data_IF_698452110858
#
_entry.id   IF_698452110858
#
_cell.length_a   1.000
_cell.length_b   1.000
_cell.length_c   1.000
_cell.angle_alpha   90.00
_cell.angle_beta   90.00
_cell.angle_gamma   90.00
#
_symmetry.space_group_name_H-M   'P 1'
#
loop_
_entity.id
_entity.type
_entity.pdbx_description
1 polymer ?
#
# COMPACT_ATOMS: atom_id res chain seq x y z
N UNK A 1 -5.40 46.79 7.32
CA UNK A 1 -6.48 46.46 6.53
C UNK A 1 -5.60 46.14 4.71
N UNK A 2 -4.76 47.57 4.78
CA UNK A 2 -4.59 47.29 3.03
C UNK A 2 -3.67 45.78 2.85
N UNK A 3 -2.28 45.92 3.95
CA UNK A 3 -1.21 44.40 4.02
C UNK A 3 -1.76 43.35 3.64
N UNK A 4 -2.69 43.39 4.37
CA UNK A 4 -4.02 41.36 4.60
C UNK A 4 -4.28 41.15 3.13
N UNK A 5 -4.67 42.26 2.69
CA UNK A 5 -5.32 42.22 1.16
C UNK A 5 -4.28 41.83 0.12
N UNK A 6 -3.17 42.97 0.20
CA UNK A 6 -1.98 43.05 -0.79
C UNK A 6 -1.56 41.13 -0.52
N UNK A 7 -1.11 40.61 0.75
CA UNK A 7 -0.96 39.66 0.85
C UNK A 7 -1.62 38.34 -0.08
N UNK A 8 -2.98 38.79 0.37
CA UNK A 8 -3.88 37.50 -0.44
C UNK A 8 -3.72 37.52 -1.77
N UNK A 9 -3.67 38.61 -2.70
CA UNK A 9 -3.43 38.51 -3.77
C UNK A 9 -2.33 38.09 -4.33
N UNK A 10 -1.07 38.10 -3.63
CA UNK A 10 0.32 37.65 -4.13
C UNK A 10 0.18 36.29 -4.00
N UNK A 11 -0.14 35.83 -2.84
CA UNK A 11 -0.41 34.03 -3.10
C UNK A 11 -1.53 33.71 -4.02
N UNK A 12 -2.42 34.49 -4.35
CA UNK A 12 -3.63 34.16 -5.52
C UNK A 12 -2.55 34.08 -6.67
N UNK A 13 -2.10 35.29 -6.82
CA UNK A 13 -0.84 34.97 -8.01
C UNK A 13 0.08 33.96 -8.33
N UNK A 14 0.89 34.16 -7.21
CA UNK A 14 1.43 32.81 -7.27
C UNK A 14 1.00 31.29 -7.62
N UNK A 15 -0.32 31.05 -7.15
CA UNK A 15 -1.34 30.01 -6.77
C UNK A 15 -1.32 29.35 -8.19
N UNK A 16 -1.83 30.73 -9.28
CA UNK A 16 -2.28 31.04 -10.47
C UNK A 16 -0.91 30.60 -11.65
N UNK A 17 0.15 31.21 -10.96
CA UNK A 17 1.47 31.03 -11.71
C UNK A 17 2.03 29.85 -11.60
N UNK A 18 1.97 29.08 -10.45
CA UNK A 18 2.59 27.55 -9.88
C UNK A 18 1.32 26.54 -10.85
N UNK A 19 0.13 26.72 -11.15
CA UNK A 19 -0.36 25.82 -11.59
C UNK A 19 -0.58 26.20 -13.72
N UNK A 20 0.18 27.68 -13.99
CA UNK A 20 0.05 27.80 -15.43
C UNK A 20 1.66 26.74 -15.78
N UNK A 21 2.68 26.93 -14.45
CA UNK A 21 4.25 26.40 -15.00
C UNK A 21 3.54 24.83 -15.04
N UNK A 22 3.20 24.50 -14.14
CA UNK A 22 2.72 22.96 -13.66
C UNK A 22 2.26 22.55 -15.14
N UNK A 23 1.02 23.38 -15.32
CA UNK A 23 -0.21 22.69 -16.93
C UNK A 23 1.26 22.71 -18.07
N UNK A 24 1.95 23.80 -18.17
CA UNK A 24 2.65 23.91 -19.21
C UNK A 24 4.12 22.99 -19.91
N UNK A 25 4.73 22.97 -17.96
CA UNK A 25 5.70 21.97 -18.16
C UNK A 25 5.84 20.47 -17.63
N UNK A 26 4.53 20.09 -17.39
CA UNK A 26 4.09 18.97 -16.47
C UNK A 26 2.90 18.23 -17.01
N UNK A 27 2.06 18.87 -17.44
CA UNK A 27 1.04 18.96 -17.98
C UNK A 27 1.06 17.83 -18.98
N UNK A 28 0.22 16.75 -19.47
CA UNK A 28 0.40 15.90 -20.51
C UNK A 28 0.57 16.86 -21.82
N UNK A 29 1.96 16.77 -22.83
CA UNK A 29 1.51 17.52 -24.08
C UNK A 29 0.12 16.44 -24.48
N UNK A 30 -0.87 17.23 -24.21
CA UNK A 30 -2.06 16.33 -25.53
C UNK A 30 -1.77 17.11 -26.52
N UNK A 31 -0.48 16.60 -27.85
CA UNK A 31 -1.00 17.17 -29.18
C UNK A 31 -2.19 16.96 -29.98
N UNK A 32 -2.68 18.23 -30.22
CA UNK A 32 -4.05 18.39 -30.97
C UNK A 32 -3.70 17.68 -32.56
N UNK A 33 -4.44 16.43 -32.70
CA UNK A 33 -3.85 16.00 -34.14
C UNK A 33 -4.47 14.32 -34.25
N UNK A 34 -4.64 13.90 -35.87
CA UNK A 34 -4.26 12.54 -35.25
C UNK A 34 -2.90 11.91 -34.87
N UNK A 35 -2.93 10.95 -34.56
CA UNK A 35 -1.63 10.14 -33.49
C UNK A 35 -1.52 8.90 -34.22
N UNK A 36 -0.36 8.19 -34.58
CA UNK A 36 0.08 7.02 -34.91
C UNK A 36 0.65 6.57 -33.60
N UNK A 37 -0.19 5.43 -33.46
CA UNK A 37 0.26 4.81 -31.90
C UNK A 37 0.44 3.42 -32.12
N UNK A 38 1.37 2.48 -31.43
CA UNK A 38 1.49 1.11 -31.73
C UNK A 38 0.40 0.22 -30.48
N UNK A 39 -0.18 -0.62 -30.57
CA UNK A 39 -0.81 -1.14 -29.35
C UNK A 39 -0.66 -2.62 -29.41
N UNK A 40 0.17 -2.85 -28.46
CA UNK A 40 0.39 -4.70 -28.18
C UNK A 40 -0.33 -4.80 -26.96
N UNK A 41 -1.09 -6.44 -27.51
CA UNK A 41 -1.92 -7.12 -26.34
C UNK A 41 -0.78 -8.45 -26.26
N UNK A 42 -1.24 -8.99 -25.18
CA UNK A 42 0.01 -10.05 -24.94
C UNK A 42 -1.10 -11.04 -23.78
N UNK A 43 -1.74 -11.94 -24.29
CA UNK A 43 -2.62 -12.87 -23.71
C UNK A 43 -1.98 -14.45 -23.33
N UNK A 44 -1.41 -14.79 -22.41
CA UNK A 44 -0.44 -15.66 -22.61
C UNK A 44 -1.24 -17.49 -22.32
N UNK A 45 -2.69 -16.85 -21.69
CA UNK A 45 -3.66 -18.13 -21.79
C UNK A 45 -4.64 -18.31 -22.89
N UNK A 46 -4.75 -17.36 -23.48
CA UNK A 46 -5.21 -17.81 -25.26
C UNK A 46 -4.51 -17.98 -26.04
N UNK A 47 -3.38 -17.39 -25.83
CA UNK A 47 -2.14 -17.48 -26.95
C UNK A 47 -1.97 -16.66 -27.97
N UNK A 48 -3.17 -15.89 -27.90
CA UNK A 48 -3.13 -14.44 -28.85
C UNK A 48 -2.29 -13.50 -28.62
N UNK A 49 -1.68 -12.94 -29.55
CA UNK A 49 -0.73 -11.72 -29.45
C UNK A 49 -1.58 -10.97 -30.42
N UNK A 50 -1.51 -9.85 -29.79
CA UNK A 50 -1.80 -8.66 -31.24
C UNK A 50 -0.63 -7.99 -31.25
N UNK A 51 -0.91 -7.23 -32.57
CA UNK A 51 0.38 -5.79 -32.32
C UNK A 51 0.17 -5.26 -33.23
N UNK A 52 -0.23 -4.03 -33.71
CA UNK A 52 -0.54 -3.43 -34.83
C UNK A 52 0.15 -1.26 -34.42
N UNK A 53 0.18 -0.55 -35.57
CA UNK A 53 -0.04 0.39 -35.82
C UNK A 53 -1.56 0.84 -35.78
N UNK A 54 -2.08 1.29 -34.94
CA UNK A 54 -3.22 2.33 -34.88
C UNK A 54 -2.93 4.20 -35.16
N UNK A 55 -4.02 4.59 -36.07
CA UNK A 55 -4.43 6.10 -36.54
C UNK A 55 -5.23 6.45 -35.04
N UNK A 56 -5.48 7.26 -34.58
CA UNK A 56 -6.45 7.57 -33.71
C UNK A 56 -6.35 9.06 -33.63
N UNK A 57 -7.52 9.66 -33.42
CA UNK A 57 -7.75 11.19 -32.96
C UNK A 57 -7.71 11.64 -31.57
N UNK A 58 -8.51 10.57 -30.94
CA UNK A 58 -8.25 10.14 -28.95
C UNK A 58 -7.66 10.89 -28.63
N UNK A 59 -7.69 11.97 -27.68
CA UNK A 59 -6.96 12.36 -26.71
C UNK A 59 -5.95 11.33 -25.28
N UNK A 60 -6.96 10.29 -25.17
CA UNK A 60 -6.47 9.19 -23.83
C UNK A 60 -6.39 7.93 -24.63
N UNK A 61 -6.21 7.08 -23.80
CA UNK A 61 -5.39 5.91 -24.03
C UNK A 61 -7.04 5.10 -24.02
N UNK A 62 -7.64 5.70 -23.50
CA UNK A 62 -9.11 4.92 -23.24
C UNK A 62 -10.31 5.18 -24.22
N UNK A 63 -9.93 6.35 -24.83
CA UNK A 63 -10.59 6.80 -25.93
C UNK A 63 -9.72 6.09 -27.67
N UNK A 64 -9.00 5.58 -27.55
CA UNK A 64 -8.41 4.76 -28.43
C UNK A 64 -8.74 3.19 -28.66
N UNK A 65 -8.91 2.89 -27.18
CA UNK A 65 -9.50 1.63 -26.31
C UNK A 65 -11.06 1.26 -26.59
N UNK A 66 -11.72 2.32 -26.97
CA UNK A 66 -13.07 2.49 -27.09
C UNK A 66 -13.75 2.42 -28.57
N UNK A 67 -12.76 3.12 -29.50
CA UNK A 67 -12.39 2.61 -30.61
C UNK A 67 -11.95 1.50 -31.37
N UNK A 68 -11.52 0.68 -30.48
CA UNK A 68 -11.10 -0.66 -31.22
C UNK A 68 -11.94 -1.75 -30.27
N UNK A 69 -12.99 -1.36 -29.30
CA UNK A 69 -13.62 -2.07 -28.28
C UNK A 69 -13.98 -3.45 -28.96
N UNK A 70 -14.95 -3.23 -30.03
CA UNK A 70 -15.58 -3.84 -30.66
C UNK A 70 -14.49 -5.23 -31.53
N UNK A 71 -13.46 -4.75 -31.19
CA UNK A 71 -12.52 -5.69 -32.85
C UNK A 71 -11.52 -6.30 -31.91
N UNK A 72 -11.24 -5.81 -30.68
CA UNK A 72 -10.66 -6.39 -29.63
C UNK A 72 -11.39 -7.31 -28.39
N UNK A 73 -12.55 -7.28 -28.48
CA UNK A 73 -13.82 -7.32 -27.20
C UNK A 73 -13.15 -6.96 -26.23
N UNK A 74 -12.63 -5.55 -25.73
CA UNK A 74 -12.24 -4.82 -24.56
C UNK A 74 -13.87 -5.00 -23.30
N UNK A 75 -13.36 -5.25 -22.54
CA UNK A 75 -14.31 -4.88 -21.24
C UNK A 75 -13.83 -4.09 -20.17
N UNK A 76 -14.95 -2.77 -20.36
CA UNK A 76 -14.52 -2.12 -18.94
C UNK A 76 -15.07 -1.96 -17.60
N UNK A 77 -14.03 -1.98 -16.47
CA UNK A 77 -14.91 -2.25 -15.19
C UNK A 77 -14.83 -0.34 -14.62
N UNK A 78 -15.71 0.00 -13.85
CA UNK A 78 -15.82 1.69 -13.75
C UNK A 78 -15.50 1.31 -11.94
N UNK A 79 -14.22 2.20 -11.88
CA UNK A 79 -13.81 2.22 -10.34
C UNK A 79 -14.36 3.75 -10.06
N UNK A 80 -14.00 4.00 -8.79
CA UNK A 80 -13.95 5.39 -8.30
C UNK A 80 -12.47 6.44 -8.62
N UNK A 81 -11.34 5.54 -9.00
CA UNK A 81 -10.60 6.42 -9.40
C UNK A 81 -10.59 6.36 -11.56
N UNK A 82 -11.68 6.13 -11.98
CA UNK A 82 -11.59 5.97 -13.61
C UNK A 82 -11.80 4.57 -13.81
N UNK A 83 -11.68 4.16 -15.39
CA UNK A 83 -12.41 2.89 -16.17
C UNK A 83 -11.09 2.01 -16.08
N UNK A 84 -10.80 1.17 -15.58
CA UNK A 84 -10.00 -0.21 -15.36
C UNK A 84 -10.35 -1.12 -16.55
N UNK A 85 -9.19 -1.49 -17.33
CA UNK A 85 -9.68 -2.61 -18.45
C UNK A 85 -9.55 -4.17 -17.98
N UNK A 86 -10.95 -5.03 -17.79
CA UNK A 86 -10.88 -6.43 -16.88
C UNK A 86 -10.89 -7.34 -18.24
N UNK A 87 -11.27 -7.04 -19.55
CA UNK A 87 -11.26 -8.29 -20.99
C UNK A 87 -10.86 -7.51 -21.95
N UNK A 88 -9.88 -8.19 -22.42
CA UNK A 88 -9.60 -8.09 -24.23
C UNK A 88 -9.19 -9.35 -24.70
N UNK A 89 -9.54 -9.28 -25.75
CA UNK A 89 -9.41 -10.54 -26.52
C UNK A 89 -10.32 -11.57 -26.61
N UNK A 90 -11.23 -11.69 -25.84
CA UNK A 90 -12.80 -12.49 -25.59
C UNK A 90 -12.27 -13.27 -23.93
N UNK A 91 -11.29 -12.90 -23.62
CA UNK A 91 -10.78 -13.08 -22.44
C UNK A 91 -10.82 -11.98 -21.19
N UNK A 92 -11.72 -12.44 -19.72
CA UNK A 92 -11.96 -11.63 -18.82
C UNK A 92 -11.00 -12.11 -18.09
N UNK A 93 -10.38 -11.24 -17.49
CA UNK A 93 -9.19 -11.30 -16.16
C UNK A 93 -10.33 -11.68 -14.89
N UNK A 94 -9.94 -12.26 -13.97
CA UNK A 94 -10.85 -12.57 -12.84
C UNK A 94 -10.23 -12.64 -11.49
N UNK A 95 -10.72 -11.98 -10.45
CA UNK A 95 -10.74 -12.12 -9.28
C UNK A 95 -10.07 -13.05 -8.33
N UNK A 96 -10.88 -14.37 -9.03
CA UNK A 96 -10.50 -15.27 -8.67
C UNK A 96 -9.33 -16.51 -9.07
N UNK A 97 -8.63 -16.37 -10.24
CA UNK A 97 -7.41 -16.57 -10.94
C UNK A 97 -6.41 -15.46 -10.34
N UNK A 98 -6.95 -14.34 -9.60
CA UNK A 98 -6.07 -13.13 -9.40
C UNK A 98 -5.21 -12.72 -10.31
N UNK A 99 -5.76 -12.45 -11.45
CA UNK A 99 -5.71 -12.03 -13.04
C UNK A 99 -5.85 -10.87 -13.26
N UNK A 100 -5.14 -9.71 -13.54
CA UNK A 100 -5.00 -8.68 -14.35
C UNK A 100 -4.58 -8.01 -15.58
N UNK A 101 -5.13 -7.48 -16.25
CA UNK A 101 -4.52 -6.82 -17.52
C UNK A 101 -3.58 -5.59 -17.07
N UNK A 102 -1.91 -5.97 -17.09
CA UNK A 102 -1.11 -4.55 -16.66
C UNK A 102 -1.22 -4.06 -17.82
N UNK A 103 -0.87 -2.83 -17.65
CA UNK A 103 -0.86 -1.59 -18.77
C UNK A 103 0.54 -1.20 -18.55
N UNK A 104 1.58 -0.71 -19.88
CA UNK A 104 2.29 -0.08 -19.90
C UNK A 104 2.63 0.68 -20.96
N UNK A 105 3.09 1.96 -20.73
CA UNK A 105 3.34 2.82 -21.64
C UNK A 105 4.96 3.21 -21.78
N UNK A 106 5.53 2.91 -23.40
CA UNK A 106 7.07 3.08 -23.69
C UNK A 106 7.74 1.72 -23.43
N UNK A 107 6.82 1.17 -22.59
CA UNK A 107 7.81 0.06 -22.01
C UNK A 107 7.91 0.46 -20.41
N UNK A 108 7.34 1.36 -19.73
CA UNK A 108 7.22 1.07 -18.39
C UNK A 108 5.64 1.30 -17.83
N UNK A 109 5.84 0.55 -16.45
CA UNK A 109 4.57 0.30 -15.80
C UNK A 109 3.63 1.93 -15.55
N UNK A 110 2.64 1.77 -16.49
CA UNK A 110 1.67 2.80 -15.84
C UNK A 110 1.12 3.02 -14.54
N UNK A 111 1.48 4.44 -14.53
CA UNK A 111 0.80 4.81 -12.81
C UNK A 111 -0.31 5.31 -12.83
N UNK A 112 -1.22 5.38 -13.73
CA UNK A 112 -2.77 5.83 -13.89
C UNK A 112 -3.27 4.20 -14.94
N UNK A 113 -4.60 4.52 -14.60
CA UNK A 113 -5.39 3.89 -15.89
C UNK A 113 -5.57 4.31 -17.01
N UNK A 114 -6.34 3.68 -17.97
CA UNK A 114 -6.22 4.11 -19.38
C UNK A 114 -6.59 5.72 -19.46
N UNK A 115 -7.76 6.13 -18.82
CA UNK A 115 -8.34 7.34 -18.79
C UNK A 115 -7.48 8.25 -18.45
N UNK A 116 -6.09 8.28 -17.86
CA UNK A 116 -5.51 9.31 -16.92
C UNK A 116 -4.15 9.30 -18.05
N UNK A 117 -4.20 8.58 -18.95
CA UNK A 117 -3.05 8.40 -20.14
C UNK A 117 -3.21 9.07 -21.43
N UNK A 118 -2.60 10.32 -21.41
CA UNK A 118 -2.92 11.03 -22.80
C UNK A 118 -2.03 10.32 -24.16
N UNK A 119 -2.86 10.29 -24.98
CA UNK A 119 -2.02 9.56 -26.42
C UNK A 119 -1.01 10.70 -26.45
N UNK A 120 0.00 10.18 -27.33
CA UNK A 120 1.72 10.69 -27.48
C UNK A 120 1.97 9.98 -29.40
N UNK A 121 2.27 10.60 -30.14
CA UNK A 121 2.54 10.22 -31.27
C UNK A 121 3.57 9.16 -31.42
N UNK A 122 3.96 8.01 -32.57
CA UNK A 122 4.89 7.21 -31.99
C UNK A 122 5.05 6.62 -30.98
N UNK A 123 4.32 6.54 -30.09
CA UNK A 123 4.30 5.86 -28.72
C UNK A 123 3.94 4.66 -28.14
N UNK A 124 4.53 3.56 -27.77
CA UNK A 124 3.32 2.33 -27.74
C UNK A 124 3.05 1.68 -26.74
N UNK A 125 1.70 1.26 -26.33
CA UNK A 125 1.22 0.79 -25.27
C UNK A 125 0.93 -0.02 -25.37
N UNK A 126 1.02 -1.12 -24.13
CA UNK A 126 0.86 -2.41 -24.03
C UNK A 126 -0.35 -3.10 -22.94
N UNK A 127 -0.70 -3.67 -23.32
CA UNK A 127 -1.49 -4.67 -22.12
C UNK A 127 -0.78 -6.34 -22.38
N UNK A 128 -0.34 -6.60 -20.76
CA UNK A 128 -0.23 -8.05 -20.69
C UNK A 128 -0.98 -8.52 -19.43
N UNK A 129 -2.25 -9.83 -20.31
CA UNK A 129 -2.49 -10.63 -18.66
C UNK A 129 -1.57 -11.20 -17.67
N UNK A 130 -1.43 -10.55 -17.07
CA UNK A 130 -0.65 -11.06 -15.64
C UNK A 130 -1.63 -11.63 -14.41
N UNK A 131 -0.68 -12.27 -13.73
CA UNK A 131 -1.71 -13.25 -12.40
C UNK A 131 -0.65 -12.22 -11.48
N UNK A 132 -1.22 -11.93 -10.09
CA UNK A 132 -0.88 -11.36 -9.12
C UNK A 132 0.46 -12.12 -8.49
N UNK A 133 0.05 -13.45 -8.76
CA UNK A 133 1.15 -14.40 -8.59
C UNK A 133 2.76 -14.52 -9.63
N UNK A 134 1.97 -13.92 -10.54
CA UNK A 134 3.16 -13.56 -11.58
C UNK A 134 4.29 -12.62 -11.03
N UNK A 135 4.24 -11.91 -10.03
CA UNK A 135 5.40 -11.25 -9.40
C UNK A 135 6.30 -12.33 -8.63
N UNK A 136 5.74 -13.64 -9.05
CA UNK A 136 6.64 -14.89 -8.18
C UNK A 136 7.22 -15.64 -9.59
N UNK A 137 6.75 -15.38 -10.73
CA UNK A 137 7.06 -16.41 -11.54
C UNK A 137 7.87 -15.91 -12.76
N UNK A 138 9.09 -14.96 -12.68
CA UNK A 138 10.35 -14.67 -13.62
C UNK A 138 11.23 -15.59 -12.89
N UNK A 139 10.72 -16.26 -12.39
CA UNK A 139 12.25 -17.27 -11.85
C UNK A 139 11.93 -18.68 -12.61
N UNK A 140 12.51 -19.15 -14.00
CA UNK A 140 12.88 -20.09 -14.50
C UNK A 140 12.91 -21.51 -13.40
N UNK A 141 11.69 -22.34 -13.04
CA UNK A 141 11.52 -23.03 -12.39
C UNK A 141 13.16 -23.88 -12.95
N UNK A 142 14.06 -24.44 -12.06
CA UNK A 142 15.02 -25.34 -11.67
C UNK A 142 16.18 -25.24 -12.46
N UNK A 143 16.53 -24.12 -13.67
CA UNK A 143 17.73 -23.21 -13.70
C UNK A 143 18.49 -22.71 -12.58
N UNK A 144 20.16 -23.22 -12.58
CA UNK A 144 20.76 -22.49 -11.75
C UNK A 144 21.06 -21.60 -11.93
N UNK A 145 20.99 -20.52 -10.86
CA UNK A 145 21.20 -18.91 -10.74
C UNK A 145 22.39 -18.71 -9.94
N UNK A 146 23.16 -18.09 -10.14
CA UNK A 146 24.13 -16.94 -10.12
C UNK A 146 23.88 -15.70 -9.40
N UNK A 147 23.74 -15.42 -7.79
CA UNK A 147 23.13 -13.95 -7.45
C UNK A 147 24.10 -13.72 -6.16
N UNK A 148 24.01 -12.36 -5.90
CA UNK A 148 25.00 -11.96 -4.30
C UNK A 148 23.54 -11.70 -3.51
N UNK A 149 24.59 -12.77 -2.27
CA UNK A 149 23.43 -12.22 -0.83
C UNK A 149 23.95 -11.46 -0.13
N UNK A 150 23.20 -10.61 0.23
CA UNK A 150 24.17 -9.39 1.50
C UNK A 150 23.44 -9.57 2.54
N UNK A 151 24.17 -9.57 3.68
CA UNK A 151 23.16 -9.38 5.23
C UNK A 151 24.47 -8.63 5.89
N UNK A 152 23.93 -7.19 6.32
CA UNK A 152 24.26 -6.32 6.80
C UNK A 152 23.98 -6.52 8.44
N UNK A 153 23.89 -6.51 9.59
CA UNK A 153 23.89 -7.07 11.10
C UNK A 153 24.56 -5.71 11.74
N UNK A 154 24.40 -4.67 12.00
CA UNK A 154 25.14 -4.04 12.38
C UNK A 154 25.58 -4.22 13.98
N UNK A 155 24.04 -5.08 14.76
CA UNK A 155 24.32 -5.29 16.38
C UNK A 155 25.43 -6.33 16.29
N UNK A 156 25.72 -7.47 15.38
CA UNK A 156 26.52 -8.62 15.08
C UNK A 156 27.98 -7.77 14.93
N UNK A 157 27.89 -7.12 13.89
CA UNK A 157 29.00 -6.74 13.49
C UNK A 157 29.82 -7.11 12.25
N UNK A 158 29.14 -8.20 11.95
CA UNK A 158 29.27 -9.28 10.80
C UNK A 158 28.28 -9.17 9.77
N UNK A 159 29.28 -8.30 8.63
CA UNK A 159 28.50 -7.90 7.23
C UNK A 159 28.64 -9.19 6.49
N UNK A 160 27.94 -10.21 6.19
CA UNK A 160 28.16 -11.32 5.20
C UNK A 160 27.98 -10.60 3.88
N UNK A 161 28.64 -11.19 2.70
CA UNK A 161 28.28 -10.74 1.17
C UNK A 161 29.10 -12.38 0.39
N UNK A 162 28.45 -12.86 0.07
CA UNK A 162 28.81 -14.22 -0.88
C UNK A 162 27.99 -13.97 -2.52
N UNK A 163 28.78 -14.49 -3.38
CA UNK A 163 28.52 -14.68 -4.63
C UNK A 163 27.77 -16.04 -4.01
N UNK A 164 26.08 -16.60 -4.50
CA UNK A 164 25.68 -18.03 -4.66
C UNK A 164 25.36 -17.85 -5.49
N UNK A 165 25.50 -20.07 -5.98
CA UNK A 165 24.64 -20.63 -7.29
C UNK A 165 23.31 -21.31 -6.44
N UNK A 166 22.34 -21.39 -6.63
CA UNK A 166 21.28 -21.87 -6.39
C UNK A 166 20.46 -22.33 -7.40
N UNK A 167 19.76 -23.37 -6.96
CA UNK A 167 18.05 -23.66 -7.93
C UNK A 167 16.86 -23.37 -7.37
N UNK A 168 17.01 -22.25 -6.38
CA UNK A 168 16.19 -21.85 -5.08
C UNK A 168 15.06 -20.73 -6.26
N UNK A 169 13.93 -20.75 -5.79
CA UNK A 169 12.99 -19.70 -6.64
C UNK A 169 12.60 -19.00 -6.24
N UNK A 170 12.57 -18.78 -4.81
CA UNK A 170 12.44 -17.54 -3.98
C UNK A 170 13.44 -17.62 -2.73
N UNK A 171 13.35 -15.93 -2.48
CA UNK A 171 14.14 -15.67 -1.13
C UNK A 171 14.30 -16.27 -0.09
N UNK A 172 13.48 -16.86 0.51
CA UNK A 172 12.95 -17.90 1.40
C UNK A 172 13.99 -18.64 1.18
N UNK A 173 13.48 -20.15 0.22
CA UNK A 173 13.83 -21.33 -0.62
C UNK A 173 15.83 -20.97 -0.36
N UNK A 174 16.38 -20.05 -1.02
CA UNK A 174 17.58 -19.49 -0.59
C UNK A 174 18.20 -19.32 0.73
N UNK A 175 17.70 -18.54 1.46
CA UNK A 175 17.73 -18.40 3.39
C UNK A 175 17.77 -19.78 3.83
N UNK A 176 17.15 -20.78 3.13
CA UNK A 176 17.10 -21.76 3.59
C UNK A 176 17.59 -23.04 3.41
N UNK A 177 18.47 -22.75 1.97
CA UNK A 177 19.23 -23.74 1.53
C UNK A 177 21.12 -23.39 1.78
N UNK A 178 21.10 -22.23 2.62
CA UNK A 178 22.34 -21.79 3.03
C UNK A 178 21.73 -20.67 4.32
N UNK A 179 21.21 -21.80 5.27
CA UNK A 179 20.58 -21.39 6.61
C UNK A 179 22.05 -21.29 7.49
N UNK A 180 23.10 -22.21 7.49
CA UNK A 180 24.10 -22.29 7.84
C UNK A 180 24.95 -20.95 7.92
N UNK A 181 25.15 -20.27 6.60
CA UNK A 181 25.86 -19.16 5.81
C UNK A 181 25.47 -17.96 6.61
N UNK A 182 24.05 -18.28 5.95
CA UNK A 182 23.37 -16.64 6.35
C UNK A 182 22.97 -16.68 7.85
N UNK A 183 23.03 -17.69 8.73
CA UNK A 183 22.86 -18.14 9.87
C UNK A 183 21.53 -17.63 10.68
N UNK A 184 20.60 -18.13 10.10
CA UNK A 184 19.01 -17.90 9.84
C UNK A 184 18.52 -18.88 10.82
N UNK A 185 17.74 -17.83 11.84
CA UNK A 185 17.16 -18.36 12.99
C UNK A 185 15.60 -18.75 12.68
N UNK A 186 15.23 -19.76 13.25
CA UNK A 186 13.63 -20.43 12.33
C UNK A 186 13.22 -20.85 14.12
N UNK A 187 11.69 -20.40 13.76
CA UNK A 187 10.78 -20.89 14.75
C UNK A 187 9.68 -21.49 14.40
N UNK A 188 8.90 -22.44 14.80
CA UNK A 188 7.88 -23.40 14.05
C UNK A 188 6.43 -22.62 14.27
N UNK A 189 6.28 -22.55 13.40
CA UNK A 189 5.13 -22.02 12.72
C UNK A 189 3.89 -22.78 12.16
N UNK A 190 3.36 -23.61 12.95
CA UNK A 190 2.30 -24.61 12.17
C UNK A 190 3.39 -26.16 11.77
N UNK A 191 2.81 -26.09 10.53
CA UNK A 191 3.72 -27.10 9.47
C UNK A 191 5.21 -26.64 8.88
N UNK A 192 5.19 -25.86 8.94
CA UNK A 192 6.28 -24.66 8.69
C UNK A 192 7.06 -24.29 9.23
N UNK A 193 8.74 -23.85 8.84
CA UNK A 193 9.47 -22.53 9.82
C UNK A 193 9.51 -21.60 9.09
N UNK A 194 9.18 -19.92 10.47
CA UNK A 194 9.60 -18.89 9.87
C UNK A 194 10.65 -18.82 10.12
N UNK A 195 10.91 -17.84 9.10
CA UNK A 195 12.97 -17.21 9.26
C UNK A 195 12.01 -15.88 10.41
N UNK A 196 12.68 -16.16 11.69
CA UNK A 196 12.66 -15.15 12.24
C UNK A 196 14.09 -13.83 12.62
N UNK A 197 14.95 -14.54 11.88
CA UNK A 197 16.71 -13.68 12.04
C UNK A 197 17.38 -14.23 10.98
N UNK A 198 18.57 -13.55 11.32
CA UNK A 198 19.73 -13.64 10.11
C UNK A 198 20.65 -13.67 11.07
N UNK A 199 22.03 -13.95 10.70
CA UNK A 199 23.30 -14.02 11.58
C UNK A 199 23.28 -14.36 12.73
N UNK A 200 22.43 -14.88 13.41
CA UNK A 200 22.14 -15.45 14.79
C UNK A 200 21.45 -14.58 15.29
N UNK A 201 21.15 -13.70 14.89
CA UNK A 201 20.34 -12.80 15.42
C UNK A 201 18.84 -12.50 15.21
N UNK A 202 17.76 -12.73 16.24
CA UNK A 202 16.60 -12.33 16.38
C UNK A 202 15.90 -11.05 16.53
N UNK A 203 15.55 -9.80 15.84
CA UNK A 203 15.45 -8.34 15.94
C UNK A 203 14.29 -8.36 16.91
N UNK A 204 14.77 -7.49 17.65
CA UNK A 204 13.82 -7.20 19.05
C UNK A 204 12.42 -6.44 18.67
N UNK A 205 11.68 -5.99 19.63
CA UNK A 205 10.07 -5.38 19.45
C UNK A 205 10.38 -4.04 17.92
N UNK A 206 11.58 -3.42 18.07
CA UNK A 206 11.41 -2.51 17.12
C UNK A 206 12.49 -2.45 15.96
N UNK A 207 13.00 -3.74 15.97
CA UNK A 207 13.58 -3.68 14.99
C UNK A 207 13.53 -5.01 14.03
N UNK A 208 14.07 -5.36 12.71
CA UNK A 208 13.14 -6.18 11.76
C UNK A 208 14.54 -5.64 10.49
N UNK A 209 14.72 -7.27 9.76
CA UNK A 209 15.28 -7.10 8.19
C UNK A 209 14.83 -6.80 7.39
N UNK A 210 15.18 -5.44 6.72
CA UNK A 210 14.57 -4.69 5.46
C UNK A 210 15.27 -5.98 4.47
N UNK A 211 15.01 -5.97 3.45
CA UNK A 211 15.37 -6.78 2.30
C UNK A 211 15.17 -5.57 1.27
N UNK A 212 16.43 -5.99 0.61
CA UNK A 212 16.40 -4.58 -1.05
C UNK A 212 16.50 -5.56 -2.03
N UNK A 213 16.30 -5.69 -3.26
CA UNK A 213 16.57 -6.25 -4.69
C UNK A 213 17.04 -5.64 -5.10
N UNK A 214 18.48 -5.59 -5.73
CA UNK A 214 18.98 -4.85 -6.75
C UNK A 214 19.40 -3.21 -6.50
N UNK A 215 19.39 -2.81 -4.53
CA UNK A 215 19.41 -1.78 -4.24
C UNK A 215 18.08 -1.24 -3.83
N UNK A 216 17.23 -1.91 -4.59
CA UNK A 216 15.52 -0.84 -4.16
C UNK A 216 14.74 -1.81 -3.23
N UNK A 217 14.19 -1.28 -2.41
CA UNK A 217 13.57 -1.92 -1.36
C UNK A 217 12.42 -2.84 -1.75
N UNK A 218 12.30 -4.06 -1.43
CA UNK A 218 11.33 -5.28 -1.95
C UNK A 218 10.12 -4.95 -1.33
N UNK A 219 9.11 -4.73 -2.41
CA UNK A 219 7.85 -4.57 -2.06
C UNK A 219 6.76 -5.94 -1.67
N UNK A 220 8.32 -6.91 -1.55
CA UNK A 220 6.95 -8.11 -1.37
C UNK A 220 8.08 -9.47 -0.12
N UNK A 221 7.82 -10.15 0.58
CA UNK A 221 8.42 -10.55 1.73
C UNK A 221 9.12 -11.93 0.88
N UNK A 222 10.07 -12.35 1.80
CA UNK A 222 10.67 -13.76 0.94
C UNK A 222 9.78 -14.41 0.59
N UNK A 223 9.05 -14.90 1.41
CA UNK A 223 8.14 -16.23 0.54
C UNK A 223 8.00 -16.10 -1.19
N UNK A 224 7.77 -14.87 -1.42
CA UNK A 224 6.72 -14.58 -2.35
C UNK A 224 7.98 -13.81 -3.39
N UNK A 225 9.53 -13.12 -2.73
CA UNK A 225 10.21 -12.74 -3.80
C UNK A 225 10.79 -13.30 -4.41
N UNK A 226 10.46 -13.37 -6.02
CA UNK A 226 11.60 -14.36 -6.82
C UNK A 226 12.95 -14.42 -7.11
N UNK A 227 13.98 -15.40 -7.20
CA UNK A 227 15.21 -15.03 -7.50
C UNK A 227 15.70 -15.02 -8.80
N UNK A 228 16.53 -14.08 -9.41
CA UNK A 228 16.84 -13.60 -10.52
C UNK A 228 18.02 -14.30 -10.78
N UNK A 229 18.70 -14.61 -11.79
CA UNK A 229 20.23 -15.05 -12.79
C UNK A 229 20.95 -13.07 -11.89
N UNK A 230 22.15 -12.95 -11.48
CA UNK A 230 22.79 -11.93 -11.45
C UNK A 230 22.05 -10.81 -10.38
N UNK A 231 21.33 -11.42 -9.31
CA UNK A 231 20.59 -10.54 -8.67
C UNK A 231 21.57 -10.31 -7.51
N UNK A 232 21.16 -9.12 -6.87
CA UNK A 232 21.59 -8.65 -5.92
C UNK A 232 20.64 -8.96 -4.53
N UNK A 233 20.77 -9.71 -3.69
CA UNK A 233 19.63 -9.70 -2.39
C UNK A 233 19.82 -9.42 -1.28
N UNK A 234 19.58 -8.02 -0.52
CA UNK A 234 20.57 -7.15 0.88
C UNK A 234 19.31 -7.31 1.85
N UNK A 235 19.98 -7.98 2.71
CA UNK A 235 19.04 -7.79 4.72
C UNK A 235 19.96 -6.99 4.95
N UNK A 236 19.05 -5.75 5.60
CA UNK A 236 19.69 -4.49 6.59
C UNK A 236 19.11 -4.82 8.05
N UNK A 237 19.76 -5.09 8.96
CA UNK A 237 19.30 -4.98 10.10
C UNK A 237 18.83 -3.35 10.55
N UNK A 238 17.25 -3.08 10.69
CA UNK A 238 17.16 -2.07 10.71
C UNK A 238 16.14 -1.67 12.15
N UNK A 239 16.31 -0.64 12.70
CA UNK A 239 15.09 -0.35 13.87
C UNK A 239 14.37 0.50 13.02
N UNK A 240 12.90 0.38 13.44
CA UNK A 240 12.23 1.08 13.28
C UNK A 240 12.80 2.61 14.09
N UNK A 241 12.74 3.33 13.74
CA UNK A 241 13.69 4.93 14.12
C UNK A 241 12.19 4.65 15.44
N UNK A 242 12.68 5.46 16.91
CA UNK A 242 11.62 6.14 17.68
C UNK A 242 11.89 7.55 16.99
N UNK A 243 11.40 7.38 15.12
CA UNK A 243 10.38 8.53 15.35
C UNK A 243 9.54 7.56 15.76
N UNK A 244 9.02 8.14 17.09
CA UNK A 244 8.22 9.14 17.58
C UNK A 244 7.66 9.22 15.94
N UNK A 245 6.69 8.74 15.74
CA UNK A 245 5.89 9.41 14.41
C UNK A 245 5.42 11.05 14.21
N UNK A 246 6.16 11.23 13.55
CA UNK A 246 6.89 12.70 13.65
C UNK A 246 5.07 13.56 13.26
N UNK A 247 4.85 14.06 14.08
CA UNK A 247 3.63 14.54 14.44
C UNK A 247 3.40 14.95 12.89
N UNK A 248 2.77 14.50 12.05
CA UNK A 248 1.77 14.85 10.95
C UNK A 248 1.44 15.93 10.72
N UNK A 249 2.15 16.94 9.96
CA UNK A 249 2.18 18.25 10.09
C UNK A 249 1.13 19.06 11.03
N UNK A 250 0.90 19.14 12.01
CA UNK A 250 -0.35 19.27 13.02
C UNK A 250 -0.08 19.71 14.31
N UNK A 251 -1.15 20.88 15.25
CA UNK A 251 -0.48 21.15 16.44
C UNK A 251 -0.58 20.04 17.00
N UNK A 252 0.56 19.98 18.30
CA UNK A 252 0.19 19.14 19.41
C UNK A 252 -0.71 19.25 20.07
N UNK A 253 -1.50 18.12 20.77
CA UNK A 253 -2.76 18.05 21.80
C UNK A 253 -2.61 17.48 22.86
N UNK A 254 -3.13 18.17 23.96
CA UNK A 254 -3.28 16.64 24.89
C UNK A 254 -4.71 16.86 25.22
N UNK A 255 -4.94 14.94 24.96
CA UNK A 255 -6.24 14.58 25.66
C UNK A 255 -6.26 14.11 26.58
N UNK A 256 -7.76 14.19 27.12
CA UNK A 256 -7.83 12.83 28.19
C UNK A 256 -8.77 11.51 27.91
N UNK A 257 -8.25 10.42 27.69
CA UNK A 257 -9.20 9.23 27.15
C UNK A 257 -9.82 8.51 28.67
N UNK A 258 -10.71 8.15 27.81
CA UNK A 258 -11.14 7.26 29.53
C UNK A 258 -11.77 5.79 28.43
N UNK A 259 -11.88 5.16 29.34
CA UNK A 259 -12.89 3.54 29.10
C UNK A 259 -13.42 3.19 30.34
N UNK A 260 -14.77 3.18 30.29
CA UNK A 260 -15.71 2.80 31.83
C UNK A 260 -16.55 1.17 31.56
N UNK A 261 -16.89 0.47 32.28
CA UNK A 261 -17.44 -0.89 32.59
C UNK A 261 -17.99 -1.34 33.42
N UNK A 262 -18.62 -0.96 33.93
CA UNK A 262 -18.94 -0.92 35.64
C UNK A 262 -18.68 -2.70 35.73
N UNK A 263 -19.85 -3.21 35.37
CA UNK A 263 -20.01 -4.64 35.63
C UNK A 263 -18.74 -5.40 34.95
N UNK A 264 -18.00 -5.21 34.68
CA UNK A 264 -16.14 -5.32 34.88
C UNK A 264 -15.00 -5.05 36.03
N UNK A 265 -15.62 -3.67 36.43
CA UNK A 265 -15.03 -3.16 37.25
C UNK A 265 -13.98 -2.19 36.23
N UNK A 266 -13.82 -1.79 35.51
CA UNK A 266 -13.10 -1.57 34.17
C UNK A 266 -13.25 -0.29 34.70
N UNK A 267 -12.41 0.85 34.57
CA UNK A 267 -12.06 2.59 35.10
C UNK A 267 -11.09 3.18 34.61
N UNK A 268 -10.93 2.90 33.23
CA UNK A 268 -9.88 3.36 33.00
C UNK A 268 -9.66 5.43 32.70
N UNK A 269 -8.51 5.69 33.22
CA UNK A 269 -8.51 7.24 32.52
C UNK A 269 -6.93 7.50 32.67
N UNK A 270 -6.22 7.99 31.16
CA UNK A 270 -4.91 8.43 31.33
C UNK A 270 -5.10 9.68 30.41
N UNK A 271 -4.06 10.31 30.25
CA UNK A 271 -3.56 11.89 29.45
C UNK A 271 -2.75 11.71 28.35
N UNK A 272 -2.99 11.78 27.40
CA UNK A 272 -2.18 11.67 26.22
C UNK A 272 -1.75 12.94 25.28
N UNK A 273 -0.71 12.87 24.65
CA UNK A 273 -0.18 13.90 24.06
C UNK A 273 -0.31 13.10 22.31
N UNK A 274 -0.85 13.80 21.76
CA UNK A 274 -1.00 13.42 20.04
C UNK A 274 -1.22 14.61 19.39
N UNK A 275 -1.04 14.42 18.14
CA UNK A 275 -0.96 15.12 16.80
C UNK A 275 -2.14 15.22 16.03
N UNK A 276 -2.72 13.79 15.80
CA UNK A 276 -3.45 13.02 15.21
C UNK A 276 -4.88 14.04 15.04
N UNK A 277 -5.56 14.22 14.29
CA UNK A 277 -6.62 14.50 13.49
C UNK A 277 -8.22 13.95 13.88
N UNK A 278 -7.96 12.99 14.26
CA UNK A 278 -9.31 12.29 14.41
C UNK A 278 -8.96 11.29 15.71
N UNK A 279 -10.16 10.66 16.51
CA UNK A 279 -10.22 9.87 17.67
C UNK A 279 -10.02 8.56 16.83
N UNK A 280 -10.75 8.42 15.72
CA UNK A 280 -10.60 6.84 14.53
C UNK A 280 -8.58 6.60 14.43
N UNK A 281 -8.12 7.82 13.89
CA UNK A 281 -7.08 7.27 13.63
C UNK A 281 -5.58 7.39 14.85
N UNK A 282 -6.21 8.08 16.27
CA UNK A 282 -5.43 7.46 17.29
C UNK A 282 -5.59 6.60 17.79
N UNK A 283 -6.93 6.04 17.76
CA UNK A 283 -7.33 4.73 18.22
C UNK A 283 -7.04 3.46 17.61
N UNK A 284 -6.49 3.72 16.14
CA UNK A 284 -5.83 2.44 15.79
C UNK A 284 -4.46 2.13 16.29
N UNK A 285 -3.51 3.67 16.28
CA UNK A 285 -2.36 3.74 17.02
C UNK A 285 -2.23 3.18 18.52
N UNK A 286 -3.72 2.97 19.17
CA UNK A 286 -3.21 2.76 20.38
C UNK A 286 -3.85 1.50 20.82
N UNK A 287 -4.39 0.37 19.23
CA UNK A 287 -4.80 -1.10 19.64
C UNK A 287 -3.84 -2.03 20.20
N UNK A 288 -2.29 -1.73 20.25
CA UNK A 288 -1.77 -2.98 21.52
C UNK A 288 -2.04 -2.32 22.49
N UNK A 289 -2.18 -1.07 22.91
CA UNK A 289 -2.37 -0.89 24.73
C UNK A 289 -3.74 -0.84 25.05
N UNK A 290 -4.57 -0.84 24.26
CA UNK A 290 -6.21 -0.76 24.97
C UNK A 290 -6.68 -1.79 24.39
N UNK A 291 -6.26 -2.92 23.20
CA UNK A 291 -6.41 -3.65 22.79
C UNK A 291 -7.88 -3.23 22.01
N UNK A 292 -8.29 -2.78 21.65
CA UNK A 292 -9.30 -1.79 20.96
C UNK A 292 -9.89 -2.16 19.64
N UNK A 293 -10.71 -3.17 19.76
CA UNK A 293 -11.66 -3.97 17.98
C UNK A 293 -12.56 -2.40 17.63
N UNK A 294 -12.04 -2.48 16.32
CA UNK A 294 -13.35 -1.35 15.74
C UNK A 294 -13.93 -2.13 14.81
N UNK A 295 -14.84 -1.88 14.16
CA UNK A 295 -15.68 -2.29 13.05
C UNK A 295 -16.19 -1.22 12.30
N UNK A 296 -16.15 -1.56 10.68
CA UNK A 296 -16.35 -0.52 10.08
C UNK A 296 -18.08 -1.08 9.38
N UNK A 297 -19.33 -0.11 9.57
CA UNK A 297 -20.39 0.06 9.39
C UNK A 297 -21.08 0.87 7.92
N UNK A 298 -22.09 0.85 7.95
CA UNK A 298 -22.79 1.39 6.35
C UNK A 298 -23.02 2.97 6.81
N UNK A 299 -22.59 3.44 8.47
CA UNK A 299 -23.23 4.87 8.96
C UNK A 299 -22.00 5.36 9.72
N UNK A 300 -20.79 4.15 9.72
CA UNK A 300 -19.72 5.14 9.68
C UNK A 300 -18.94 3.86 11.06
N UNK A 301 -17.20 3.96 11.87
CA UNK A 301 -16.70 3.23 12.57
C UNK A 301 -16.74 2.94 13.96
N UNK A 302 -17.91 2.04 14.46
CA UNK A 302 -17.66 1.73 15.51
C UNK A 302 -17.11 0.90 16.57
N UNK A 303 -16.95 1.21 17.77
CA UNK A 303 -15.79 0.98 18.86
C UNK A 303 -16.74 -0.40 19.11
N UNK A 304 -15.85 -1.98 19.20
CA UNK A 304 -16.50 -3.20 19.65
C UNK A 304 -16.08 -3.64 21.39
N UNK A 305 -14.71 -3.47 21.16
CA UNK A 305 -14.01 -3.71 22.48
C UNK A 305 -12.79 -2.91 22.89
N UNK A 306 -12.53 -2.98 24.29
CA UNK A 306 -11.30 -2.38 24.92
C UNK A 306 -10.67 -3.61 26.04
N UNK A 307 -9.91 -3.70 26.11
CA UNK A 307 -8.96 -4.23 26.75
C UNK A 307 -9.38 -5.48 27.20
N UNK A 308 -9.81 -6.56 26.23
CA UNK A 308 -10.52 -7.84 26.23
C UNK A 308 -11.98 -7.83 26.40
N UNK A 309 -12.86 -6.90 26.52
CA UNK A 309 -14.09 -6.65 26.81
C UNK A 309 -14.81 -6.15 25.65
N UNK A 310 -15.52 -6.86 25.11
CA UNK A 310 -16.26 -6.65 23.67
C UNK A 310 -17.66 -6.70 24.44
N UNK A 311 -18.67 -5.55 23.96
CA UNK A 311 -19.81 -5.09 23.81
C UNK A 311 -20.48 -6.40 23.41
N UNK A 312 -21.68 -6.58 23.78
CA UNK A 312 -22.48 -8.00 23.48
C UNK A 312 -24.02 -7.30 22.68
N UNK A 313 -23.50 -7.50 21.22
CA UNK A 313 -24.99 -6.92 20.65
C UNK A 313 -25.91 -7.42 20.58
N UNK A 314 -26.21 -8.63 21.21
CA UNK A 314 -27.44 -9.15 21.34
C UNK A 314 -28.45 -8.85 22.71
N UNK A 315 -27.21 -9.05 23.37
CA UNK A 315 -27.72 -8.18 24.90
C UNK A 315 -28.19 -6.55 24.49
N UNK A 316 -27.48 -5.82 23.03
CA UNK A 316 -27.80 -4.74 23.62
C UNK A 316 -26.81 -3.32 24.06
N UNK A 317 -25.70 -4.40 24.12
CA UNK A 317 -24.64 -3.41 24.49
C UNK A 317 -23.86 -3.12 23.78
N UNK A 318 -22.97 -1.42 24.09
CA UNK A 318 -22.36 -0.75 22.77
C UNK A 318 -21.21 0.42 23.87
N UNK A 319 -20.22 0.28 23.47
CA UNK A 319 -19.38 1.74 24.19
C UNK A 319 -20.44 3.08 23.49
N UNK A 320 -20.53 3.84 24.61
CA UNK A 320 -21.07 4.81 24.07
C UNK A 320 -20.05 6.17 24.09
N UNK A 321 -20.02 6.52 23.15
CA UNK A 321 -19.01 7.55 23.29
C UNK A 321 -19.37 8.94 23.65
N UNK A 322 -18.47 9.75 24.64
CA UNK A 322 -19.37 11.38 24.95
C UNK A 322 -17.83 12.23 24.54
N UNK A 323 -17.96 13.10 24.14
CA UNK A 323 -16.73 13.98 23.78
C UNK A 323 -17.29 15.07 24.74
N UNK A 324 -15.85 15.65 25.65
CA UNK A 324 -16.51 17.20 26.84
C UNK A 324 -17.68 16.55 27.82
N UNK A 325 -18.25 15.36 27.77
CA UNK A 325 -19.48 15.30 28.47
C UNK A 325 -20.98 15.15 27.80
N UNK A 326 -20.39 15.30 26.25
CA UNK A 326 -21.55 15.73 25.41
C UNK A 326 -21.92 14.28 24.71
N UNK A 327 -22.48 13.65 24.61
CA UNK A 327 -22.78 12.37 23.47
C UNK A 327 -22.37 12.33 22.18
N UNK A 328 -21.64 11.77 21.43
CA UNK A 328 -21.08 11.82 20.09
C UNK A 328 -22.52 11.52 19.28
N UNK A 329 -22.21 12.13 18.34
CA UNK A 329 -23.65 11.93 16.98
C UNK A 329 -22.83 11.13 15.73
N UNK A 330 -21.81 10.94 16.11
CA UNK A 330 -20.28 9.80 14.88
C UNK A 330 -19.96 8.99 15.28
N UNK A 331 -18.86 8.41 14.91
CA UNK A 331 -18.14 7.71 15.11
C UNK A 331 -17.01 8.07 15.23
N UNK A 332 -15.93 7.42 15.72
CA UNK A 332 -14.62 8.10 16.09
C UNK A 332 -13.96 8.33 15.25
N UNK A 333 -13.46 8.09 14.06
CA UNK A 333 -13.73 8.02 12.74
C UNK A 333 -13.59 9.46 12.28
N UNK A 334 -14.85 10.22 12.59
CA UNK A 334 -15.21 11.39 12.03
C UNK A 334 -15.23 12.52 13.34
N UNK A 335 -14.24 12.06 14.77
CA UNK A 335 -14.65 13.29 15.62
C UNK A 335 -13.27 13.51 15.39
N UNK A 336 -12.96 14.70 15.88
CA UNK A 336 -11.83 15.61 15.34
C UNK A 336 -11.21 15.52 17.00
N UNK A 337 -9.76 15.35 17.20
CA UNK A 337 -9.47 15.57 18.48
C UNK A 337 -8.86 17.36 18.64
N UNK A 338 -8.70 17.38 19.70
CA UNK A 338 -9.40 18.82 20.14
C UNK A 338 -7.82 19.16 21.77
N UNK A 339 -7.24 20.05 21.48
CA UNK A 339 -6.41 20.99 22.63
C UNK A 339 -7.28 20.06 23.75
N UNK A 340 -7.09 19.87 25.21
CA UNK A 340 -7.36 19.76 26.53
C UNK A 340 -9.60 19.15 26.58
N UNK A 341 -9.51 18.09 25.05
CA UNK A 341 -10.47 17.34 24.97
C UNK A 341 -10.37 16.23 26.19
N UNK A 342 -11.77 15.42 25.96
CA UNK A 342 -12.01 14.45 26.88
C UNK A 342 -12.94 13.83 26.06
N UNK A 343 -12.05 12.35 26.01
CA UNK A 343 -13.08 11.33 25.55
C UNK A 343 -13.35 10.22 25.74
N UNK A 344 -14.50 9.60 26.38
CA UNK A 344 -14.95 8.47 27.23
C UNK A 344 -15.94 8.07 26.42
N UNK A 345 -15.59 6.54 26.83
CA UNK A 345 -16.33 5.20 25.99
C UNK A 345 -16.83 4.40 27.55
N UNK A 346 -18.09 4.65 27.49
CA UNK A 346 -18.52 3.75 28.34
C UNK A 346 -19.67 2.59 28.00
N UNK A 347 -19.31 1.25 28.51
CA UNK A 347 -20.41 0.35 28.14
C UNK A 347 -21.67 0.10 28.39
N UNK A 348 -22.20 0.68 27.70
CA UNK A 348 -23.95 1.03 28.04
C UNK A 348 -25.24 -0.24 27.68
N UNK A 349 -25.83 -0.53 28.12
CA UNK A 349 -26.68 -1.51 27.99
C UNK A 349 -27.94 -0.98 27.26
N UNK A 350 -28.89 -0.98 26.43
CA UNK A 350 -29.74 -0.43 25.94
C UNK A 350 -31.22 -1.04 26.08
#
# INVERSE_FOLDING_TARGET
MKKKLLSIIIVILLVAGLFWIYNYFFGPSVVQGEKTVTLEIANQKTGDDFSRVLTTEGETLYDLLLEQQNELAIVFEKYDFGFMVVGMLNYQATNENQEYFHLAVGGEDAMTGPQGIALADGETYSFSLRSFNDFSASASAGVEKTLTLEIINEKTKENFSEVLTTKSETLHDLLMEFKEQAGVVTEASGSDSEIIGLRGYVPEKTEYFHSFINGQEAVTGPKTTPLKDGGVYRFELRSFSEEVLAPSEGELKTITFEVVHDEAGLDFSEVFETNLQTLGDWLVKQEAQLEVVMEEYDFGTVVISFFSHEADAENQEYYHLTVDGVDATSGPDQIELTDGGIYRFELRKY
#
